data_IF_001814857470
#
_entry.id   IF_001814857470
#
_cell.length_a   1.000
_cell.length_b   1.000
_cell.length_c   1.000
_cell.angle_alpha   90.00
_cell.angle_beta   90.00
_cell.angle_gamma   90.00
#
_symmetry.space_group_name_H-M   'P 1'
#
loop_
_entity.id
_entity.type
_entity.pdbx_description
1 polymer ?
#
# COMPACT_ATOMS: atom_id res chain seq x y z
N UNK A 1 29.78 -53.32 -2.31
CA UNK A 1 28.63 -53.28 -2.66
C UNK A 1 27.44 -53.01 -1.82
N UNK A 2 26.54 -51.64 -2.83
CA UNK A 2 25.40 -51.48 -2.14
C UNK A 2 25.22 -49.80 -2.36
N UNK A 3 24.78 -49.46 -3.25
CA UNK A 3 24.51 -48.10 -3.21
C UNK A 3 22.90 -47.47 -3.05
N UNK A 4 22.82 -46.94 -2.16
CA UNK A 4 21.31 -46.29 -2.09
C UNK A 4 21.26 -45.29 -2.95
N UNK A 5 20.50 -45.64 -4.26
CA UNK A 5 19.81 -44.38 -4.90
C UNK A 5 18.39 -43.98 -4.37
N UNK A 6 18.95 -42.51 -3.88
CA UNK A 6 17.65 -41.66 -3.55
C UNK A 6 16.72 -41.42 -4.78
N UNK A 7 15.47 -42.14 -5.11
CA UNK A 7 14.50 -41.44 -6.05
C UNK A 7 14.25 -40.01 -5.55
N UNK A 8 14.85 -39.08 -6.27
CA UNK A 8 14.28 -37.48 -6.55
C UNK A 8 12.61 -37.71 -7.05
N UNK A 9 11.99 -37.36 -6.06
CA UNK A 9 10.52 -36.78 -6.48
C UNK A 9 10.48 -36.05 -7.46
N UNK A 10 9.61 -36.43 -8.68
CA UNK A 10 9.87 -35.17 -9.49
C UNK A 10 8.29 -33.91 -8.89
N UNK A 11 9.16 -32.73 -9.36
CA UNK A 11 8.81 -30.83 -8.65
C UNK A 11 7.40 -30.71 -9.10
N UNK A 12 6.48 -30.79 -8.01
CA UNK A 12 4.93 -30.56 -8.30
C UNK A 12 4.73 -29.50 -9.97
N UNK A 13 3.84 -29.61 -10.78
CA UNK A 13 3.70 -29.32 -12.10
C UNK A 13 2.92 -27.62 -11.61
N UNK A 14 3.49 -27.25 -12.20
CA UNK A 14 3.13 -25.64 -12.18
C UNK A 14 1.36 -25.14 -12.91
N UNK A 15 0.87 -24.69 -11.69
CA UNK A 15 -0.78 -24.52 -11.36
C UNK A 15 -0.50 -23.10 -12.61
N UNK A 16 -1.86 -23.76 -13.67
CA UNK A 16 -2.32 -22.65 -15.04
C UNK A 16 -2.48 -21.47 -14.04
N UNK A 17 -2.22 -20.26 -14.70
CA UNK A 17 -2.62 -19.11 -14.67
C UNK A 17 -4.22 -18.47 -13.97
N UNK A 18 -4.28 -18.31 -13.34
CA UNK A 18 -6.27 -17.77 -12.98
C UNK A 18 -6.22 -16.87 -14.10
N UNK A 19 -7.59 -17.98 -15.12
CA UNK A 19 -8.41 -16.90 -16.29
C UNK A 19 -8.74 -15.81 -15.33
N UNK A 20 -8.89 -14.53 -16.34
CA UNK A 20 -8.82 -13.38 -15.76
C UNK A 20 -10.87 -13.31 -15.99
N UNK A 21 -11.25 -13.28 -15.10
CA UNK A 21 -13.30 -12.73 -15.32
C UNK A 21 -13.41 -11.85 -15.93
N UNK A 22 -14.44 -12.07 -16.87
CA UNK A 22 -14.58 -11.05 -17.72
C UNK A 22 -16.03 -10.52 -17.15
N UNK A 23 -16.23 -9.61 -17.00
CA UNK A 23 -17.34 -8.65 -16.40
C UNK A 23 -18.76 -8.93 -16.78
N UNK A 24 -19.18 -9.41 -18.19
CA UNK A 24 -20.55 -9.85 -18.86
C UNK A 24 -20.75 -11.49 -18.37
N UNK A 25 -19.94 -12.76 -17.67
CA UNK A 25 -20.68 -13.66 -17.41
C UNK A 25 -21.12 -14.12 -16.79
N UNK A 26 -21.70 -13.79 -15.77
CA UNK A 26 -22.89 -13.92 -14.46
C UNK A 26 -23.90 -14.40 -15.12
N UNK A 27 -24.25 -15.51 -15.32
CA UNK A 27 -25.34 -16.29 -15.89
C UNK A 27 -26.99 -15.81 -15.54
N UNK A 28 -27.76 -15.53 -16.18
CA UNK A 28 -29.01 -14.69 -16.07
C UNK A 28 -29.61 -16.05 -14.77
N UNK A 29 -29.58 -17.16 -14.71
CA UNK A 29 -30.16 -18.19 -13.54
C UNK A 29 -29.45 -17.58 -12.27
N UNK A 30 -28.45 -16.97 -12.13
CA UNK A 30 -27.97 -16.19 -10.94
C UNK A 30 -28.46 -14.38 -10.65
N UNK A 31 -28.58 -14.25 -11.82
CA UNK A 31 -28.99 -12.70 -11.48
C UNK A 31 -30.46 -12.67 -11.22
N UNK A 32 -31.28 -13.61 -11.33
CA UNK A 32 -32.73 -13.57 -11.71
C UNK A 32 -33.08 -14.50 -10.67
N UNK A 33 -32.34 -15.34 -9.64
CA UNK A 33 -33.04 -16.15 -8.94
C UNK A 33 -33.56 -15.08 -8.20
N UNK A 34 -34.91 -15.66 -7.90
CA UNK A 34 -35.74 -14.79 -6.76
C UNK A 34 -35.61 -15.19 -4.80
N UNK A 35 -34.79 -16.41 -5.02
CA UNK A 35 -35.00 -16.90 -3.44
C UNK A 35 -33.07 -16.32 -3.16
N UNK A 36 -32.59 -15.82 -3.93
CA UNK A 36 -30.98 -15.34 -4.12
C UNK A 36 -31.03 -14.05 -3.34
N UNK A 37 -32.15 -13.44 -4.25
CA UNK A 37 -32.11 -11.58 -4.55
C UNK A 37 -32.89 -11.72 -3.38
N UNK A 38 -33.68 -12.27 -3.08
CA UNK A 38 -34.93 -12.30 -1.27
C UNK A 38 -33.97 -12.42 -0.29
N UNK A 39 -32.73 -13.45 0.19
CA UNK A 39 -31.55 -13.24 0.70
C UNK A 39 -30.54 -12.38 0.69
N UNK A 40 -29.90 -11.66 -0.22
CA UNK A 40 -29.40 -10.25 -0.56
C UNK A 40 -29.72 -8.90 0.26
N UNK A 41 -31.37 -8.97 0.07
CA UNK A 41 -31.98 -8.02 -0.01
C UNK A 41 -31.62 -7.89 1.66
N UNK A 42 -31.69 -8.49 2.33
CA UNK A 42 -31.39 -8.81 3.93
C UNK A 42 -29.87 -7.67 4.48
N UNK A 43 -29.08 -7.37 3.50
CA UNK A 43 -28.10 -7.03 3.13
C UNK A 43 -27.53 -5.62 3.37
N UNK A 44 -27.41 -4.45 3.55
CA UNK A 44 -27.50 -3.07 3.43
C UNK A 44 -26.87 -2.55 1.86
N UNK A 45 -28.17 -2.14 1.14
CA UNK A 45 -28.14 -2.04 0.04
C UNK A 45 -27.87 -1.04 -0.95
N UNK A 46 -26.82 -0.28 -0.09
CA UNK A 46 -25.92 0.48 -0.06
C UNK A 46 -24.26 0.42 -0.47
N UNK A 47 -24.11 -1.04 0.15
CA UNK A 47 -23.02 -1.85 0.10
C UNK A 47 -22.65 -2.81 -1.07
N UNK A 48 -22.06 -2.59 -2.58
CA UNK A 48 -21.79 -3.39 -3.06
C UNK A 48 -20.66 -4.49 -2.51
N UNK A 49 -21.40 -6.09 -2.07
CA UNK A 49 -20.80 -6.91 -2.03
C UNK A 49 -20.56 -7.62 -2.90
N UNK A 50 -21.07 -7.47 -4.33
CA UNK A 50 -20.72 -8.34 -5.47
C UNK A 50 -21.54 -10.18 -5.23
N UNK A 51 -22.41 -10.13 -4.47
CA UNK A 51 -23.06 -11.47 -3.81
C UNK A 51 -23.05 -12.53 -5.23
N UNK A 52 -23.73 -12.08 -6.87
CA UNK A 52 -24.04 -12.95 -7.62
C UNK A 52 -22.60 -12.91 -8.09
N UNK A 53 -21.73 -12.67 -8.09
CA UNK A 53 -20.06 -12.36 -8.34
C UNK A 53 -19.87 -13.52 -7.71
N UNK A 54 -19.75 -13.69 -6.62
CA UNK A 54 -19.25 -14.73 -5.41
C UNK A 54 -20.29 -15.69 -5.86
N UNK A 55 -21.06 -15.99 -5.41
CA UNK A 55 -21.88 -17.09 -6.43
C UNK A 55 -21.54 -17.85 -7.75
N UNK A 56 -21.28 -16.89 -8.25
CA UNK A 56 -20.81 -17.45 -9.72
C UNK A 56 -19.76 -18.22 -9.85
N UNK A 57 -18.50 -17.07 -9.10
CA UNK A 57 -17.38 -17.57 -9.04
C UNK A 57 -17.14 -19.29 -8.09
N UNK A 58 -18.07 -19.38 -7.14
CA UNK A 58 -17.53 -20.46 -6.60
C UNK A 58 -18.25 -21.37 -7.63
N UNK A 59 -19.30 -21.52 -8.06
CA UNK A 59 -20.09 -22.48 -8.79
C UNK A 59 -19.26 -23.08 -9.83
N UNK A 60 -18.65 -21.81 -10.82
CA UNK A 60 -17.97 -21.89 -11.89
C UNK A 60 -16.01 -22.62 -11.38
N UNK A 61 -15.57 -21.97 -10.58
CA UNK A 61 -14.40 -23.06 -9.97
C UNK A 61 -14.53 -24.45 -9.13
N UNK A 62 -15.94 -24.68 -9.35
CA UNK A 62 -15.99 -26.21 -8.65
C UNK A 62 -15.72 -26.38 -7.17
N UNK A 63 -15.81 -24.76 -6.13
CA UNK A 63 -15.32 -24.83 -5.02
C UNK A 63 -15.96 -25.88 -4.02
N UNK A 64 -15.76 -26.27 -3.07
CA UNK A 64 -16.20 -27.14 -2.39
C UNK A 64 -16.23 -26.32 -0.52
N UNK A 65 -15.25 -25.56 -0.34
CA UNK A 65 -14.66 -25.35 0.86
C UNK A 65 -14.01 -24.00 0.84
N UNK A 66 -14.66 -22.94 0.95
CA UNK A 66 -14.33 -21.40 0.53
C UNK A 66 -14.56 -20.76 2.27
N UNK A 67 -12.63 -19.85 2.22
CA UNK A 67 -13.03 -19.32 3.63
C UNK A 67 -13.31 -17.78 3.08
N UNK A 68 -13.84 -17.22 4.18
CA UNK A 68 -14.57 -16.02 4.20
C UNK A 68 -13.65 -14.83 4.83
N UNK A 69 -13.10 -13.63 4.16
CA UNK A 69 -12.56 -12.75 5.57
C UNK A 69 -12.85 -11.39 4.95
N UNK A 70 -12.71 -11.11 6.37
CA UNK A 70 -13.72 -9.03 6.29
C UNK A 70 -12.61 -8.77 7.00
N UNK A 71 -12.85 -6.91 6.77
CA UNK A 71 -12.31 -5.59 7.97
C UNK A 71 -13.42 -5.72 9.04
N UNK A 72 -13.21 -5.45 9.88
CA UNK A 72 -14.31 -5.23 11.22
C UNK A 72 -15.27 -4.90 10.89
N UNK A 73 -15.73 -3.53 10.23
CA UNK A 73 -16.72 -3.33 9.99
C UNK A 73 -17.63 -4.18 9.01
N UNK A 74 -17.44 -4.97 8.19
CA UNK A 74 -18.35 -6.15 7.43
C UNK A 74 -17.86 -7.04 8.47
N UNK A 75 -17.84 -7.81 8.85
CA UNK A 75 -17.72 -8.84 9.71
C UNK A 75 -18.83 -9.18 10.20
N UNK A 76 -19.95 -8.45 10.39
CA UNK A 76 -20.88 -8.71 10.96
C UNK A 76 -22.15 -9.04 9.98
N UNK A 77 -21.82 -9.13 8.91
CA UNK A 77 -22.25 -9.52 7.80
C UNK A 77 -21.85 -11.44 7.06
N UNK A 78 -20.89 -11.48 7.91
CA UNK A 78 -20.15 -12.96 7.44
C UNK A 78 -20.85 -14.32 7.28
N UNK A 79 -22.20 -13.96 8.65
CA UNK A 79 -22.54 -15.72 9.01
C UNK A 79 -23.98 -15.39 7.57
N UNK A 80 -24.27 -14.36 7.59
CA UNK A 80 -25.55 -14.01 6.53
C UNK A 80 -25.04 -15.06 5.02
N UNK A 81 -24.15 -13.97 4.76
CA UNK A 81 -23.23 -14.19 3.37
C UNK A 81 -22.58 -15.95 3.54
N UNK A 82 -21.98 -16.78 4.48
CA UNK A 82 -22.17 -17.61 4.40
C UNK A 82 -22.94 -18.52 4.43
N UNK A 83 -24.39 -18.26 5.16
CA UNK A 83 -25.87 -19.29 4.63
C UNK A 83 -25.96 -18.91 3.05
N UNK A 84 -26.00 -18.01 2.58
CA UNK A 84 -25.91 -17.11 1.14
C UNK A 84 -25.00 -18.43 0.55
N UNK A 85 -23.95 -18.12 0.69
CA UNK A 85 -22.96 -19.33 -0.30
C UNK A 85 -22.92 -20.73 -0.18
N UNK A 86 -23.59 -21.07 0.93
CA UNK A 86 -23.56 -22.30 1.27
C UNK A 86 -25.28 -22.76 0.43
N UNK A 87 -26.10 -22.47 0.47
CA UNK A 87 -27.07 -22.48 0.19
C UNK A 87 -27.24 -22.25 -1.61
N UNK A 88 -27.03 -21.21 -2.10
CA UNK A 88 -26.82 -21.05 -3.21
C UNK A 88 -25.56 -21.24 -4.24
N UNK A 89 -24.70 -21.74 -3.57
CA UNK A 89 -23.11 -22.22 -4.35
C UNK A 89 -22.76 -23.20 -4.28
N UNK A 90 -23.77 -23.99 -3.34
CA UNK A 90 -23.76 -25.58 -2.62
C UNK A 90 -21.84 -25.99 -2.10
N UNK A 91 -21.91 -25.37 -1.56
CA UNK A 91 -20.34 -25.08 -0.82
C UNK A 91 -20.87 -26.73 0.70
N UNK A 92 -19.91 -27.63 0.62
CA UNK A 92 -19.35 -28.11 2.01
C UNK A 92 -19.25 -27.64 2.96
N UNK A 93 -18.70 -26.67 3.12
CA UNK A 93 -17.94 -25.85 3.76
C UNK A 93 -17.82 -24.21 3.77
N UNK A 94 -18.53 -23.41 4.53
CA UNK A 94 -17.87 -22.45 4.41
C UNK A 94 -16.84 -21.77 6.03
N UNK A 95 -15.96 -21.04 5.76
CA UNK A 95 -15.02 -20.69 7.10
C UNK A 95 -15.34 -18.82 7.12
N UNK A 96 -15.55 -18.80 8.21
CA UNK A 96 -15.34 -17.13 8.48
C UNK A 96 -14.01 -17.25 9.37
N UNK A 97 -12.95 -16.40 8.65
CA UNK A 97 -11.91 -16.19 9.19
C UNK A 97 -11.90 -14.52 10.42
N UNK A 98 -12.01 -15.14 11.63
CA UNK A 98 -12.23 -14.08 12.72
C UNK A 98 -11.27 -13.01 13.37
N UNK A 99 -10.09 -13.21 12.39
CA UNK A 99 -8.95 -12.50 13.23
C UNK A 99 -9.20 -11.22 12.42
N UNK A 100 -8.24 -10.08 12.85
CA UNK A 100 -8.20 -8.79 12.38
C UNK A 100 -7.46 -8.63 10.98
N UNK A 101 -8.66 -7.68 10.69
CA UNK A 101 -8.26 -7.68 8.61
C UNK A 101 -8.02 -5.58 8.47
N UNK A 102 -7.13 -5.23 8.94
CA UNK A 102 -6.90 -3.85 8.88
C UNK A 102 -6.50 -3.06 7.31
N UNK A 103 -6.16 -4.01 6.50
CA UNK A 103 -6.41 -3.56 5.17
C UNK A 103 -6.07 -4.65 4.19
N UNK A 104 -5.49 -3.59 3.06
CA UNK A 104 -5.13 -4.61 1.59
C UNK A 104 -3.90 -5.71 1.68
N UNK A 105 -3.27 -5.56 2.38
CA UNK A 105 -1.95 -5.97 2.88
C UNK A 105 -2.73 -7.12 3.81
N UNK A 106 -3.45 -7.88 4.73
CA UNK A 106 -3.80 -8.20 5.25
C UNK A 106 -4.25 -9.75 4.90
N UNK A 107 -4.23 -10.59 4.02
CA UNK A 107 -5.02 -11.05 3.18
C UNK A 107 -4.26 -12.23 3.69
N UNK A 108 -5.65 -13.28 4.45
CA UNK A 108 -4.74 -14.40 5.21
C UNK A 108 -5.21 -15.82 4.37
N UNK A 109 -4.39 -16.18 3.19
CA UNK A 109 -4.29 -17.32 2.72
C UNK A 109 -3.52 -18.15 3.07
N UNK A 110 -2.75 -17.98 4.16
CA UNK A 110 -1.90 -18.99 5.29
C UNK A 110 -3.37 -19.75 5.98
N UNK A 111 -4.59 -19.13 6.75
CA UNK A 111 -4.84 -19.83 7.42
C UNK A 111 -5.87 -21.03 6.65
N UNK A 112 -6.52 -19.78 5.53
CA UNK A 112 -7.21 -20.66 4.47
C UNK A 112 -6.88 -21.94 3.67
N UNK A 113 -4.98 -21.77 3.91
CA UNK A 113 -4.65 -23.28 3.20
C UNK A 113 -4.49 -24.28 4.01
N UNK A 114 -4.32 -23.74 5.64
CA UNK A 114 -4.44 -24.47 6.38
C UNK A 114 -5.68 -25.39 6.88
N UNK A 115 -7.00 -24.86 6.21
CA UNK A 115 -8.47 -25.46 6.44
C UNK A 115 -8.30 -25.95 5.13
N UNK A 116 -7.72 -26.02 4.22
CA UNK A 116 -7.91 -26.95 2.90
C UNK A 116 -9.11 -26.60 2.01
N UNK A 117 -9.13 -24.89 2.24
CA UNK A 117 -10.34 -24.32 1.57
C UNK A 117 -9.48 -24.29 -0.07
N UNK A 118 -10.56 -24.11 -1.06
CA UNK A 118 -10.84 -24.04 -2.24
C UNK A 118 -10.10 -22.71 -3.05
N UNK A 119 -10.93 -21.44 -1.86
CA UNK A 119 -11.50 -20.54 -2.60
C UNK A 119 -11.21 -19.05 -1.28
N UNK A 120 -10.45 -18.47 -1.27
CA UNK A 120 -10.23 -17.43 -0.29
C UNK A 120 -11.33 -16.58 -0.80
N UNK A 121 -12.82 -15.51 -0.12
CA UNK A 121 -13.37 -14.55 -1.06
C UNK A 121 -12.46 -13.19 0.35
N UNK A 122 -12.20 -12.71 -0.20
CA UNK A 122 -11.57 -10.80 0.98
C UNK A 122 -12.08 -9.80 0.91
N UNK A 123 -13.03 -9.51 1.65
CA UNK A 123 -13.88 -8.05 1.45
C UNK A 123 -13.39 -7.01 1.63
N UNK A 124 -13.97 -5.81 1.25
CA UNK A 124 -13.67 -4.38 1.47
C UNK A 124 -12.18 -3.53 1.05
N UNK A 125 -11.34 -3.89 1.47
CA UNK A 125 -10.14 -3.36 1.09
C UNK A 125 -9.53 -3.53 -0.68
N UNK A 126 -9.05 -2.85 -1.01
CA UNK A 126 -8.10 -2.73 -2.64
C UNK A 126 -7.12 -4.08 -2.05
N UNK A 127 -6.80 -5.36 -2.02
CA UNK A 127 -6.03 -5.73 -1.81
C UNK A 127 -4.93 -5.99 -2.78
N UNK A 128 -3.40 -5.46 -2.29
CA UNK A 128 -2.44 -5.29 -3.16
C UNK A 128 -1.47 -6.87 -3.23
N UNK A 129 -2.05 -7.41 -3.19
CA UNK A 129 -1.46 -9.20 -2.93
C UNK A 129 -1.38 -9.30 -4.32
N UNK A 130 -0.69 -9.74 -5.28
CA UNK A 130 -1.01 -10.05 -6.22
C UNK A 130 -1.74 -11.82 -5.90
N UNK A 131 -2.55 -11.93 -6.86
CA UNK A 131 -3.27 -13.12 -6.53
C UNK A 131 -2.29 -14.47 -7.24
N UNK A 132 -1.10 -14.51 -7.79
CA UNK A 132 -0.29 -15.49 -7.68
C UNK A 132 0.45 -15.78 -6.85
N UNK A 133 0.53 -14.57 -5.47
CA UNK A 133 1.41 -14.65 -4.56
C UNK A 133 0.72 -15.70 -3.23
N UNK A 134 -0.58 -15.68 -3.60
CA UNK A 134 -1.50 -16.27 -2.44
C UNK A 134 -1.03 -18.02 -2.60
N UNK A 135 -1.54 -18.68 -1.50
CA UNK A 135 -1.42 -19.99 -1.10
C UNK A 135 -2.65 -20.44 -1.71
N UNK A 136 -3.92 -20.03 -1.51
CA UNK A 136 -5.36 -20.10 -2.03
C UNK A 136 -5.53 -19.37 -3.11
N UNK A 137 -6.46 -20.04 -4.12
CA UNK A 137 -7.23 -19.18 -5.38
C UNK A 137 -7.94 -17.75 -4.10
N UNK A 138 -7.09 -16.65 -5.06
CA UNK A 138 -8.57 -15.24 -3.37
C UNK A 138 -9.38 -14.66 -4.73
N UNK A 139 -10.46 -14.58 -4.30
CA UNK A 139 -11.38 -13.40 -5.02
C UNK A 139 -11.45 -12.25 -4.10
N UNK A 140 -11.36 -11.24 -4.68
CA UNK A 140 -11.22 -9.67 -4.11
C UNK A 140 -12.77 -9.09 -4.22
N UNK A 141 -13.33 -8.61 -3.60
CA UNK A 141 -14.66 -7.94 -3.39
C UNK A 141 -14.07 -6.49 -2.96
N UNK A 142 -14.13 -5.57 -3.83
CA UNK A 142 -13.59 -4.33 -3.11
C UNK A 142 -15.38 -3.64 -2.44
N UNK A 143 -15.57 -3.09 -1.35
CA UNK A 143 -16.74 -3.11 -1.10
C UNK A 143 -16.91 -1.61 -1.60
N UNK A 144 -18.00 -1.42 -2.50
CA UNK A 144 -18.13 0.41 -2.95
C UNK A 144 -19.09 0.27 -2.22
N UNK A 145 -19.27 1.89 -1.26
CA UNK A 145 -20.36 2.42 -0.42
C UNK A 145 -20.61 3.58 -1.59
N UNK A 146 -22.76 3.47 -1.81
CA UNK A 146 -23.37 4.37 -2.84
C UNK A 146 -22.80 5.38 -1.90
N UNK A 147 -22.60 6.61 -2.34
CA UNK A 147 -23.40 8.04 -1.39
C UNK A 147 -23.92 8.67 -2.56
N UNK A 148 -24.59 10.29 -1.78
CA UNK A 148 -24.99 11.45 -2.51
C UNK A 148 -23.92 12.14 -3.12
N UNK A 149 -23.74 11.70 -4.64
CA UNK A 149 -22.53 12.57 -5.69
C UNK A 149 -23.02 13.86 -6.12
N UNK A 150 -24.54 14.05 -5.64
CA UNK A 150 -25.24 15.00 -6.35
C UNK A 150 -24.40 16.39 -4.99
N UNK A 151 -25.32 16.07 -3.69
CA UNK A 151 -24.69 16.86 -2.48
C UNK A 151 -23.05 16.89 -2.48
N UNK A 152 -22.41 16.00 -2.70
CA UNK A 152 -20.96 16.02 -2.87
C UNK A 152 -20.56 17.75 -3.62
N UNK A 153 -20.97 17.42 -4.59
CA UNK A 153 -20.24 18.50 -5.55
C UNK A 153 -21.13 19.85 -5.27
N UNK A 154 -22.43 19.67 -4.63
CA UNK A 154 -23.18 21.04 -4.65
C UNK A 154 -22.12 21.50 -2.94
N UNK A 155 -21.59 21.15 -2.26
CA UNK A 155 -21.18 21.14 -1.20
C UNK A 155 -20.01 21.94 -1.90
N UNK A 156 -18.84 20.67 -2.58
CA UNK A 156 -17.78 21.80 -3.15
C UNK A 156 -18.36 22.96 -3.81
N UNK A 157 -18.83 23.13 -4.61
CA UNK A 157 -19.72 24.76 -5.34
C UNK A 157 -19.71 25.60 -4.63
N UNK A 158 -20.33 25.21 -3.52
CA UNK A 158 -20.80 26.40 -2.35
C UNK A 158 -19.68 26.73 -1.30
N UNK A 159 -18.46 25.91 -1.47
CA UNK A 159 -17.01 26.12 -0.80
C UNK A 159 -16.03 26.79 -1.98
N UNK A 160 -16.15 26.81 -3.16
CA UNK A 160 -14.85 26.77 -3.65
C UNK A 160 -15.10 27.48 -5.04
N UNK A 161 -16.72 27.50 -5.76
CA UNK A 161 -17.26 28.11 -7.14
C UNK A 161 -16.30 28.89 -7.00
N UNK A 162 -16.17 30.00 -6.40
CA UNK A 162 -15.19 31.64 -7.10
C UNK A 162 -14.25 31.94 -6.33
N UNK A 163 -13.36 30.57 -5.47
CA UNK A 163 -11.99 30.68 -4.59
C UNK A 163 -10.67 29.94 -5.18
N UNK A 164 -11.26 28.67 -5.84
CA UNK A 164 -10.49 27.90 -6.10
C UNK A 164 -10.96 27.62 -7.59
N UNK A 165 -9.70 27.42 -8.55
CA UNK A 165 -9.97 26.98 -10.00
C UNK A 165 -9.21 25.08 -10.04
N UNK A 166 -8.51 24.85 -9.40
CA UNK A 166 -7.51 23.33 -9.27
C UNK A 166 -7.59 22.87 -8.26
N UNK A 167 -8.68 21.81 -8.36
CA UNK A 167 -8.70 21.03 -6.90
C UNK A 167 -8.20 19.16 -7.21
N UNK A 168 -7.61 18.35 -6.12
CA UNK A 168 -7.25 16.93 -6.57
C UNK A 168 -9.08 16.56 -5.76
N UNK A 169 -9.39 15.24 -6.36
CA UNK A 169 -10.51 14.75 -5.92
C UNK A 169 -9.27 13.14 -5.65
N UNK A 170 -9.66 13.23 -4.22
CA UNK A 170 -8.91 11.53 -3.58
C UNK A 170 -10.10 11.27 -2.69
N UNK A 171 -9.81 10.14 -2.27
CA UNK A 171 -10.60 9.04 -0.90
C UNK A 171 -9.77 7.12 -0.60
N UNK A 172 -11.26 6.98 -0.13
CA UNK A 172 -10.39 5.52 -0.16
C UNK A 172 -11.72 5.04 -1.03
N UNK A 173 -11.22 3.82 -1.06
CA UNK A 173 -11.48 2.58 -1.87
C UNK A 173 -13.17 2.61 -2.28
N UNK A 174 -13.53 2.14 -0.90
CA UNK A 174 -15.05 2.42 -0.91
C UNK A 174 -15.77 3.24 -1.31
N UNK A 175 -15.41 4.98 -1.41
CA UNK A 175 -15.92 5.89 -2.69
C UNK A 175 -15.21 6.27 -3.97
N UNK A 176 -14.69 5.53 -4.07
CA UNK A 176 -13.91 5.71 -5.75
C UNK A 176 -15.06 5.60 -6.77
N UNK A 177 -16.07 4.64 -6.74
CA UNK A 177 -17.22 5.25 -8.10
C UNK A 177 -18.18 6.66 -7.82
N UNK A 178 -18.00 7.15 -6.96
CA UNK A 178 -18.39 8.34 -6.10
C UNK A 178 -17.47 9.40 -7.02
N UNK A 179 -15.98 9.35 -6.58
CA UNK A 179 -14.74 9.53 -7.38
C UNK A 179 -14.40 10.58 -8.74
N UNK A 180 -15.35 9.06 -9.66
CA UNK A 180 -15.25 8.80 -10.75
C UNK A 180 -16.18 9.86 -11.30
N UNK A 181 -17.91 9.50 -10.50
CA UNK A 181 -19.14 10.52 -10.64
C UNK A 181 -18.91 11.77 -10.99
N UNK A 182 -18.13 11.94 -9.54
CA UNK A 182 -18.06 13.85 -9.88
C UNK A 182 -17.11 13.90 -10.25
N UNK A 183 -15.86 13.71 -10.62
CA UNK A 183 -14.80 14.31 -11.52
C UNK A 183 -15.70 15.29 -12.78
N UNK A 184 -16.39 14.56 -14.19
CA UNK A 184 -16.92 15.03 -15.25
C UNK A 184 -17.70 15.97 -14.94
N UNK A 185 -18.29 16.34 -13.58
CA UNK A 185 -19.78 17.23 -12.84
C UNK A 185 -18.83 18.37 -12.33
N UNK A 186 -17.99 18.17 -12.05
CA UNK A 186 -17.49 19.10 -11.69
C UNK A 186 -16.12 20.05 -12.87
N UNK A 187 -15.85 19.09 -13.59
CA UNK A 187 -15.32 19.93 -14.64
C UNK A 187 -16.47 20.62 -15.11
N UNK A 188 -17.52 20.27 -15.66
CA UNK A 188 -18.87 21.04 -16.64
C UNK A 188 -19.18 22.22 -15.52
N UNK A 189 -18.79 22.29 -14.08
CA UNK A 189 -18.73 23.33 -13.37
C UNK A 189 -17.54 24.35 -13.31
N UNK A 190 -16.53 23.98 -14.08
CA UNK A 190 -15.60 25.26 -14.38
C UNK A 190 -14.63 24.94 -13.64
N UNK A 191 -14.26 23.70 -13.07
CA UNK A 191 -13.48 23.55 -12.01
C UNK A 191 -12.02 22.44 -12.71
N UNK A 192 -10.87 22.83 -12.37
CA UNK A 192 -9.81 22.06 -13.18
C UNK A 192 -9.85 20.58 -11.79
N UNK A 193 -10.00 19.64 -12.80
CA UNK A 193 -9.98 18.54 -11.31
C UNK A 193 -8.81 17.54 -11.39
N UNK A 194 -8.05 16.90 -10.35
CA UNK A 194 -7.13 15.82 -10.77
C UNK A 194 -7.57 14.92 -10.13
N UNK A 195 -7.60 13.88 -10.57
CA UNK A 195 -7.50 12.40 -9.62
C UNK A 195 -6.50 11.89 -9.47
N UNK A 196 -5.37 12.15 -8.76
CA UNK A 196 -3.74 11.62 -8.00
C UNK A 196 -4.53 10.09 -8.21
N UNK A 197 -3.14 9.44 -8.75
CA UNK A 197 -3.00 7.92 -8.55
C UNK A 197 -1.30 7.25 -8.21
N UNK A 198 -1.27 6.91 -6.68
CA UNK A 198 -0.20 5.46 -6.83
C UNK A 198 0.07 4.34 -7.43
N UNK A 199 0.76 4.05 -8.03
CA UNK A 199 0.52 2.46 -8.88
C UNK A 199 1.07 1.49 -7.41
N UNK A 200 0.37 0.57 -7.47
CA UNK A 200 -1.17 -0.40 -8.53
C UNK A 200 -2.20 0.32 -8.03
N UNK A 201 -2.49 1.44 -7.05
CA UNK A 201 -3.66 1.93 -6.60
C UNK A 201 -4.73 2.44 -7.96
N UNK A 202 -5.58 2.31 -7.18
CA UNK A 202 -6.62 2.82 -8.48
C UNK A 202 -6.29 4.65 -8.68
N UNK A 203 -7.08 5.17 -9.63
CA UNK A 203 -6.79 6.17 -9.74
C UNK A 203 -8.07 6.88 -8.60
N UNK A 204 -7.45 8.36 -7.81
CA UNK A 204 -7.93 8.74 -6.30
C UNK A 204 -8.03 7.53 -5.19
N UNK A 205 -7.66 6.90 -5.46
CA UNK A 205 -7.08 6.09 -4.04
C UNK A 205 -5.98 6.35 -3.49
N UNK A 206 -6.06 6.19 -2.09
CA UNK A 206 -4.81 6.18 -1.37
C UNK A 206 -5.20 5.19 0.05
N UNK A 207 -4.11 4.65 0.37
CA UNK A 207 -3.47 4.01 1.71
C UNK A 207 -2.98 4.68 2.95
N UNK A 208 -3.34 3.90 4.12
CA UNK A 208 -2.89 4.65 5.44
C UNK A 208 -1.16 4.58 5.06
N UNK A 209 -0.60 3.75 4.32
CA UNK A 209 0.59 3.20 3.85
C UNK A 209 1.46 3.35 2.32
N UNK A 210 0.43 4.04 1.84
CA UNK A 210 0.99 4.63 0.10
C UNK A 210 -0.02 5.71 -0.54
N UNK A 211 0.32 6.95 -0.76
CA UNK A 211 -0.14 8.19 -0.97
C UNK A 211 0.72 8.44 -2.29
N UNK A 212 -0.19 9.03 -3.74
CA UNK A 212 0.48 9.99 -4.33
C UNK A 212 1.08 11.32 -3.95
N UNK A 213 2.52 11.68 -4.40
CA UNK A 213 2.90 12.79 -4.54
C UNK A 213 2.24 13.58 -5.46
N UNK A 214 2.24 14.56 -5.91
CA UNK A 214 1.59 15.72 -6.43
C UNK A 214 2.83 16.61 -6.43
N UNK A 215 2.86 17.12 -8.23
CA UNK A 215 3.56 18.34 -8.34
C UNK A 215 3.28 19.61 -7.63
N UNK A 216 4.44 20.60 -7.19
CA UNK A 216 3.91 22.23 -6.74
C UNK A 216 2.76 22.44 -7.87
N UNK A 217 1.98 23.53 -6.91
CA UNK A 217 0.85 24.22 -7.82
C UNK A 217 0.37 23.26 -8.46
N UNK A 218 -0.32 22.31 -8.31
CA UNK A 218 -1.18 21.31 -9.41
C UNK A 218 -2.71 21.35 -8.78
N UNK A 219 -2.45 21.37 -7.87
CA UNK A 219 -3.89 21.98 -7.30
C UNK A 219 -3.49 22.81 -6.17
N UNK A 220 -4.89 23.62 -5.59
CA UNK A 220 -5.03 24.38 -4.67
C UNK A 220 -5.46 23.94 -3.27
N UNK A 221 -6.44 23.05 -3.21
CA UNK A 221 -7.02 22.14 -2.11
C UNK A 221 -6.66 20.42 -2.96
N UNK A 222 -7.04 19.78 -2.07
CA UNK A 222 -7.43 18.35 -2.33
C UNK A 222 -8.92 17.82 -0.93
N UNK A 223 -9.94 17.82 -2.34
CA UNK A 223 -11.24 17.04 -1.22
C UNK A 223 -11.30 15.65 -1.05
N UNK A 224 -10.93 15.43 0.14
CA UNK A 224 -10.65 13.57 0.45
C UNK A 224 -12.10 13.38 0.70
N UNK A 225 -12.75 12.16 0.18
CA UNK A 225 -13.87 11.24 0.39
C UNK A 225 -13.68 10.59 1.42
N UNK A 226 -13.74 10.31 2.78
CA UNK A 226 -13.63 9.46 3.92
C UNK A 226 -14.74 10.12 5.28
N UNK A 227 -15.15 9.18 5.92
CA UNK A 227 -15.21 9.00 6.96
C UNK A 227 -14.50 9.46 8.47
N UNK A 228 -13.48 8.95 7.71
CA UNK A 228 -12.27 8.97 8.95
C UNK A 228 -10.34 9.43 8.20
N UNK A 229 -10.51 10.04 9.09
CA UNK A 229 -8.63 10.80 8.89
C UNK A 229 -7.87 10.11 8.35
N UNK A 230 -7.14 9.04 8.96
CA UNK A 230 -6.17 7.89 8.76
C UNK A 230 -5.81 7.74 6.92
N UNK A 231 -6.25 7.39 6.31
CA UNK A 231 -6.02 7.64 4.91
C UNK A 231 -5.82 8.96 4.17
N UNK A 232 -6.25 10.29 5.24
CA UNK A 232 -6.19 11.48 4.71
C UNK A 232 -5.03 12.02 5.12
N UNK A 233 -4.48 11.34 6.46
CA UNK A 233 -3.27 11.96 6.97
C UNK A 233 -1.79 11.41 6.01
N UNK A 234 -1.93 10.14 5.46
CA UNK A 234 -1.25 9.87 4.60
C UNK A 234 -0.92 10.65 3.32
N UNK A 235 -1.71 10.89 2.63
CA UNK A 235 -1.97 12.31 1.80
C UNK A 235 -1.46 13.13 2.13
N UNK A 236 -1.82 13.93 3.05
CA UNK A 236 -0.72 15.03 3.74
C UNK A 236 0.57 15.46 4.20
N UNK A 237 0.51 13.84 4.73
CA UNK A 237 2.10 13.29 4.68
C UNK A 237 2.97 13.77 3.53
N UNK A 238 2.24 13.44 2.31
CA UNK A 238 2.91 13.01 0.85
C UNK A 238 3.25 14.53 0.16
N UNK A 239 2.15 15.30 0.46
CA UNK A 239 1.66 16.65 0.00
C UNK A 239 1.60 17.75 1.47
N UNK A 240 2.33 18.46 1.48
CA UNK A 240 2.42 19.03 3.22
C UNK A 240 2.05 20.62 2.73
N UNK A 241 1.99 21.02 1.30
CA UNK A 241 1.69 22.01 0.94
C UNK A 241 0.31 22.35 0.28
N UNK A 242 -0.11 21.33 0.31
CA UNK A 242 -1.43 21.36 -0.39
C UNK A 242 -2.87 21.17 0.95
N UNK A 243 -3.75 22.42 0.69
CA UNK A 243 -4.83 22.17 1.88
C UNK A 243 -5.69 21.06 1.60
N UNK A 244 -5.83 20.56 2.54
CA UNK A 244 -6.81 19.05 2.71
C UNK A 244 -7.95 19.41 3.31
N UNK A 245 -9.08 19.29 2.64
CA UNK A 245 -10.73 19.22 3.25
C UNK A 245 -11.24 17.45 3.17
N UNK A 246 -11.64 17.22 4.15
CA UNK A 246 -12.25 15.55 4.37
C UNK A 246 -13.66 15.79 3.83
N UNK A 247 -13.94 15.05 2.98
CA UNK A 247 -15.63 14.97 2.84
C UNK A 247 -16.07 14.16 3.63
N UNK A 248 -17.43 14.04 4.51
CA UNK A 248 -17.83 12.59 5.48
C UNK A 248 -19.15 12.82 4.15
N UNK A 249 -19.19 11.58 3.69
CA UNK A 249 -20.38 11.32 2.98
C UNK A 249 -21.35 11.13 3.63
N UNK A 250 -21.34 11.07 4.81
CA UNK A 250 -22.32 10.70 5.90
C UNK A 250 -23.23 11.70 6.09
N UNK A 251 -22.31 12.64 6.87
CA UNK A 251 -22.98 13.77 7.63
C UNK A 251 -23.03 14.48 6.67
N UNK A 252 -22.12 15.00 5.04
CA UNK A 252 -22.43 15.87 4.07
C UNK A 252 -21.54 16.77 4.37
N UNK A 253 -20.39 16.88 5.64
CA UNK A 253 -19.93 17.81 5.69
C UNK A 253 -18.51 18.13 5.31
N UNK A 254 -17.88 18.86 5.25
CA UNK A 254 -16.43 19.11 4.77
C UNK A 254 -15.57 19.49 5.85
N UNK A 255 -14.70 19.37 6.05
CA UNK A 255 -13.87 20.03 7.40
C UNK A 255 -12.17 20.54 6.58
N UNK A 256 -11.78 21.32 7.17
CA UNK A 256 -10.56 21.43 6.91
C UNK A 256 -9.64 20.60 7.68
N UNK A 257 -8.82 19.92 7.24
CA UNK A 257 -7.83 18.97 8.32
C UNK A 257 -6.46 19.08 8.16
N UNK A 258 -5.73 19.56 9.02
CA UNK A 258 -4.28 19.85 9.58
C UNK A 258 -3.40 18.32 9.86
N UNK A 259 -2.46 18.86 9.61
CA UNK A 259 -1.08 17.47 10.25
C UNK A 259 -0.03 18.23 10.34
N UNK A 260 0.61 17.74 11.63
CA UNK A 260 1.13 18.15 12.88
C UNK A 260 2.49 17.71 11.80
N UNK A 261 3.33 18.20 10.60
CA UNK A 261 4.16 17.88 10.14
C UNK A 261 5.31 18.01 11.01
N UNK A 262 5.67 19.08 11.50
CA UNK A 262 6.88 19.54 12.64
C UNK A 262 6.62 18.51 13.83
N UNK A 263 5.73 18.48 14.84
CA UNK A 263 5.97 17.70 15.33
C UNK A 263 6.23 15.85 15.44
N UNK A 264 5.71 15.12 14.03
CA UNK A 264 6.09 13.79 13.26
C UNK A 264 7.51 13.93 12.86
N UNK A 265 7.67 14.67 12.25
CA UNK A 265 9.29 14.82 11.52
C UNK A 265 10.17 15.07 12.74
N UNK A 266 9.66 15.84 13.96
CA UNK A 266 10.70 15.80 15.40
C UNK A 266 10.37 14.45 16.18
N UNK A 267 9.61 13.58 16.20
CA UNK A 267 9.51 12.51 16.96
C UNK A 267 10.18 11.06 16.10
N UNK A 268 9.79 11.39 15.03
CA UNK A 268 10.75 10.27 14.13
C UNK A 268 12.35 10.76 13.83
N UNK A 269 12.78 11.92 13.76
CA UNK A 269 14.50 12.39 13.67
C UNK A 269 14.54 12.01 15.31
N UNK A 270 13.58 12.27 16.29
CA UNK A 270 13.97 11.67 17.63
C UNK A 270 14.28 10.04 18.26
N UNK A 271 13.65 9.25 16.96
CA UNK A 271 13.21 7.61 17.10
C UNK A 271 14.72 7.62 16.61
N UNK A 272 14.84 7.49 15.74
CA UNK A 272 16.15 7.36 14.69
C UNK A 272 17.47 7.90 15.41
N UNK A 273 17.44 9.20 16.09
CA UNK A 273 18.84 9.78 16.96
C UNK A 273 18.83 8.51 17.89
N UNK A 274 17.83 8.81 18.79
CA UNK A 274 18.11 7.60 19.53
C UNK A 274 18.82 6.21 19.41
N UNK A 275 18.09 5.49 18.17
CA UNK A 275 18.48 4.15 17.80
C UNK A 275 20.14 4.10 17.33
N UNK A 276 20.55 5.28 17.01
CA UNK A 276 21.78 5.47 16.71
C UNK A 276 23.11 4.76 17.54
N UNK A 277 22.61 4.42 19.16
CA UNK A 277 23.27 4.24 20.29
C UNK A 277 22.94 2.86 20.98
N UNK A 278 22.07 2.25 19.68
CA UNK A 278 21.53 1.03 20.23
C UNK A 278 22.73 0.11 19.65
N UNK A 279 22.68 -0.92 20.54
CA UNK A 279 23.62 -2.63 21.01
C UNK A 279 23.16 -3.55 20.31
N UNK A 280 21.96 -3.76 20.99
CA UNK A 280 20.63 -4.56 20.81
C UNK A 280 19.83 -4.57 19.99
N UNK A 281 19.63 -4.97 19.02
CA UNK A 281 18.27 -4.84 17.72
C UNK A 281 17.41 -5.84 17.22
N UNK A 282 16.11 -5.43 17.86
CA UNK A 282 14.80 -6.68 17.65
C UNK A 282 14.88 -5.94 16.07
N UNK A 283 14.08 -6.90 15.40
CA UNK A 283 13.91 -6.71 13.71
C UNK A 283 12.58 -7.69 14.05
N UNK A 284 11.48 -6.61 13.61
CA UNK A 284 10.21 -7.42 13.92
C UNK A 284 9.73 -7.86 12.41
N UNK A 285 9.22 -8.93 11.85
CA UNK A 285 8.77 -9.44 10.96
C UNK A 285 7.15 -9.32 11.09
N UNK A 286 6.40 -8.65 10.09
CA UNK A 286 4.94 -9.05 10.79
C UNK A 286 4.92 -10.34 10.00
N UNK A 287 3.67 -11.16 10.42
CA UNK A 287 3.34 -12.52 10.02
C UNK A 287 1.50 -11.70 9.66
N UNK A 288 1.12 -10.61 10.04
CA UNK A 288 -0.64 -10.47 10.20
C UNK A 288 -0.44 -10.67 8.29
N UNK A 289 -1.34 -11.90 7.95
CA UNK A 289 -1.42 -11.50 6.38
C UNK A 289 -0.26 -11.53 5.37
N UNK A 290 -0.13 -10.46 4.80
CA UNK A 290 1.15 -9.94 3.28
C UNK A 290 1.90 -8.94 3.88
N UNK A 291 1.97 -8.97 5.19
CA UNK A 291 2.04 -7.23 5.67
C UNK A 291 3.92 -7.20 5.67
N UNK A 292 4.35 -8.37 6.13
CA UNK A 292 5.85 -8.45 6.22
C UNK A 292 6.79 -8.78 4.68
N UNK A 293 8.38 -8.70 4.74
CA UNK A 293 8.56 -8.87 3.43
C UNK A 293 9.87 -9.68 4.11
N UNK A 294 10.09 -11.10 3.49
CA UNK A 294 11.76 -11.19 3.73
C UNK A 294 12.30 -10.52 2.88
N UNK A 295 12.40 -9.97 1.81
CA UNK A 295 13.16 -9.23 1.14
C UNK A 295 13.85 -8.27 1.95
N UNK A 296 13.17 -7.40 2.91
CA UNK A 296 13.49 -6.26 3.29
C UNK A 296 14.20 -6.80 4.62
N UNK A 297 13.67 -7.89 5.04
CA UNK A 297 14.74 -8.52 6.56
C UNK A 297 16.24 -8.94 5.53
N UNK A 298 16.24 -9.74 5.06
CA UNK A 298 17.60 -9.97 4.20
C UNK A 298 18.47 -8.63 3.61
N UNK A 299 18.00 -7.92 3.17
CA UNK A 299 18.66 -7.04 3.36
C UNK A 299 19.10 -6.14 4.57
N UNK A 300 18.15 -5.79 5.26
CA UNK A 300 18.42 -5.19 6.65
C UNK A 300 19.26 -5.91 7.44
N UNK A 301 19.19 -7.51 7.51
CA UNK A 301 20.38 -8.59 7.80
C UNK A 301 21.52 -8.27 7.47
N UNK A 302 21.64 -7.93 6.16
CA UNK A 302 22.83 -7.57 5.47
C UNK A 302 23.80 -6.24 5.87
N UNK A 303 22.64 -5.01 6.27
CA UNK A 303 23.30 -4.25 6.44
C UNK A 303 23.90 -3.85 7.45
N UNK A 304 23.12 -4.65 8.50
CA UNK A 304 23.23 -4.64 10.42
C UNK A 304 24.95 -5.94 10.19
N UNK A 305 25.04 -6.70 9.33
CA UNK A 305 25.86 -7.52 9.87
C UNK A 305 27.15 -6.45 8.88
N UNK A 306 27.33 -5.25 8.00
CA UNK A 306 28.46 -4.89 7.64
C UNK A 306 28.50 -3.67 8.37
N UNK A 307 27.92 -3.47 9.73
CA UNK A 307 28.00 -2.44 10.69
C UNK A 307 28.29 -3.20 11.87
N UNK A 308 28.60 -4.63 11.34
CA UNK A 308 28.84 -5.52 13.10
C UNK A 308 28.04 -5.15 14.30
N UNK A 309 26.28 -4.93 14.05
CA UNK A 309 25.60 -4.89 14.95
C UNK A 309 24.85 -6.35 15.05
N UNK A 310 24.46 -6.28 16.87
CA UNK A 310 24.04 -7.50 17.30
C UNK A 310 22.77 -7.20 16.98
N UNK A 311 21.13 -8.10 16.51
CA UNK A 311 20.34 -8.48 16.16
C UNK A 311 19.08 -9.80 16.67
N UNK A 312 18.43 -9.76 16.86
CA UNK A 312 17.54 -10.75 17.07
C UNK A 312 16.30 -10.55 15.86
N UNK A 313 15.96 -11.42 15.42
CA UNK A 313 14.74 -11.65 14.52
C UNK A 313 13.50 -11.61 15.10
N UNK A 314 12.31 -11.34 15.85
CA UNK A 314 10.76 -11.57 15.47
C UNK A 314 9.99 -11.69 14.82
N UNK A 315 9.04 -12.60 14.92
CA UNK A 315 8.08 -12.77 14.35
C UNK A 315 6.82 -12.76 14.83
N UNK A 316 5.81 -11.68 14.62
CA UNK A 316 4.43 -10.97 15.56
C UNK A 316 3.63 -10.52 14.37
N UNK A 317 2.54 -11.11 14.23
CA UNK A 317 0.90 -10.76 13.42
C UNK A 317 1.03 -9.42 14.00
N UNK A 318 0.49 -9.44 15.45
CA UNK A 318 0.05 -8.19 15.75
C UNK A 318 1.18 -7.39 16.96
N UNK A 319 1.71 -6.06 16.16
CA UNK A 319 2.56 -5.29 16.95
C UNK A 319 2.01 -4.46 17.77
N UNK A 320 2.30 -4.22 19.32
CA UNK A 320 1.22 -3.59 20.43
C UNK A 320 2.42 -3.08 20.92
N UNK A 321 2.22 -1.80 22.01
CA UNK A 321 3.61 -1.73 23.02
C UNK A 321 3.37 -2.39 24.35
N UNK A 322 2.15 -3.26 24.81
CA UNK A 322 2.28 -3.98 25.40
C UNK A 322 3.32 -5.66 25.03
N UNK A 323 2.70 -5.78 23.98
CA UNK A 323 3.81 -6.99 23.69
C UNK A 323 5.05 -6.83 23.44
N UNK A 324 5.17 -5.79 22.51
CA UNK A 324 6.90 -5.40 22.73
C UNK A 324 7.51 -4.71 24.46
N UNK A 325 7.07 -4.56 24.90
CA UNK A 325 7.02 -4.26 26.41
C UNK A 325 7.60 -5.68 27.26
N UNK A 326 7.20 -6.73 26.54
CA UNK A 326 7.33 -8.02 27.37
C UNK A 326 9.06 -8.47 26.98
N UNK A 327 9.75 -8.23 26.42
CA UNK A 327 11.20 -8.10 25.82
C UNK A 327 11.88 -7.39 26.72
N UNK A 328 11.64 -6.79 27.31
CA UNK A 328 12.06 -5.77 28.63
C UNK A 328 13.03 -5.11 28.20
N UNK A 329 14.34 -4.54 28.54
CA UNK A 329 15.65 -3.61 28.25
C UNK A 329 16.78 -4.41 27.24
N UNK A 330 16.29 -5.78 27.21
CA UNK A 330 17.48 -7.01 26.03
C UNK A 330 17.59 -6.63 24.67
N UNK A 331 16.76 -5.39 24.40
CA UNK A 331 16.53 -4.82 23.07
C UNK A 331 16.44 -3.10 23.29
N UNK A 332 17.29 -2.39 22.65
CA UNK A 332 17.91 -1.18 22.43
C UNK A 332 17.05 -0.21 21.37
N UNK A 333 16.53 -0.72 20.39
CA UNK A 333 16.05 -0.33 19.67
C UNK A 333 14.86 -1.12 18.61
N UNK A 334 13.88 -0.81 17.90
CA UNK A 334 12.65 -2.03 17.17
C UNK A 334 13.63 -1.28 15.81
N UNK A 335 13.26 -2.21 15.07
CA UNK A 335 12.43 -2.14 13.11
C UNK A 335 11.40 -2.87 12.86
N UNK A 336 10.51 -2.50 12.67
CA UNK A 336 9.09 -3.20 11.59
C UNK A 336 9.31 -3.42 10.90
N UNK A 337 9.08 -4.70 9.98
CA UNK A 337 8.67 -4.72 8.74
C UNK A 337 7.51 -5.10 8.42
N UNK A 338 6.19 -3.82 9.05
CA UNK A 338 5.08 -4.38 8.79
C UNK A 338 4.06 -3.08 8.07
N UNK A 339 3.44 -3.01 9.00
CA UNK A 339 2.47 -1.69 8.68
C UNK A 339 3.19 -0.17 9.11
N UNK A 340 3.87 0.24 8.10
CA UNK A 340 4.60 1.92 8.43
C UNK A 340 4.13 2.94 9.40
N UNK A 341 2.42 2.91 9.50
CA UNK A 341 1.68 3.60 10.62
C UNK A 341 1.76 3.16 12.00
N UNK A 342 2.49 2.23 11.88
CA UNK A 342 2.67 1.97 13.76
C UNK A 342 4.07 2.39 13.99
N UNK A 343 5.01 2.75 13.57
CA UNK A 343 5.96 3.50 13.82
C UNK A 343 5.97 5.49 13.46
N UNK A 344 4.78 5.63 12.45
CA UNK A 344 4.38 6.59 12.48
C UNK A 344 3.39 7.59 13.65
N UNK A 345 2.59 6.94 13.53
CA UNK A 345 1.19 7.39 14.42
C UNK A 345 1.45 6.76 16.43
N UNK A 346 1.77 5.31 16.00
CA UNK A 346 2.03 4.86 17.50
C UNK A 346 3.89 5.08 17.85
N UNK A 347 4.81 5.32 17.36
CA UNK A 347 5.69 5.15 17.75
C UNK A 347 6.22 5.69 18.85
N UNK A 348 5.56 6.50 19.77
CA UNK A 348 5.83 7.58 20.81
C UNK A 348 5.39 6.40 22.10
N UNK A 349 4.21 5.38 21.58
CA UNK A 349 3.98 4.74 22.82
C UNK A 349 4.80 3.52 23.43
N UNK A 350 5.71 2.96 22.47
CA UNK A 350 6.90 2.16 22.85
C UNK A 350 8.21 2.90 23.68
N UNK A 351 8.63 2.09 24.50
CA UNK A 351 9.03 2.25 25.88
C UNK A 351 10.39 2.65 24.96
N UNK A 352 10.73 1.92 23.87
CA UNK A 352 12.38 1.70 22.66
C UNK A 352 11.41 2.12 21.26
N UNK A 353 12.64 3.29 20.49
CA UNK A 353 12.27 3.80 19.35
C UNK A 353 11.66 2.59 18.72
N UNK A 354 10.63 2.42 18.13
CA UNK A 354 10.36 1.51 17.14
C UNK A 354 10.42 1.88 15.25
N UNK A 355 10.99 2.19 14.55
CA UNK A 355 11.64 2.42 13.12
C UNK A 355 10.97 1.88 11.97
N UNK A 356 10.77 1.99 11.37
CA UNK A 356 10.28 1.84 9.98
C UNK A 356 11.55 1.11 9.12
N UNK A 357 11.46 0.86 8.16
CA UNK A 357 12.76 -0.27 7.35
C UNK A 357 13.47 1.38 6.58
N UNK A 358 13.13 2.31 5.95
CA UNK A 358 13.09 3.34 5.81
C UNK A 358 13.86 4.62 6.76
N UNK A 359 13.32 4.24 8.10
CA UNK A 359 14.00 5.25 9.03
C UNK A 359 15.54 4.29 9.52
N UNK A 360 15.78 3.28 9.47
CA UNK A 360 16.52 2.31 10.06
C UNK A 360 17.24 1.90 9.15
N UNK A 361 17.47 2.41 7.95
CA UNK A 361 17.93 2.37 6.73
C UNK A 361 18.70 4.22 6.95
N UNK A 362 18.28 5.09 7.58
CA UNK A 362 19.11 6.32 7.78
C UNK A 362 20.11 5.85 9.12
N UNK A 363 19.01 5.24 10.05
CA UNK A 363 19.93 5.11 11.61
C UNK A 363 21.15 4.33 11.36
N UNK A 364 21.11 3.62 10.68
CA UNK A 364 22.07 2.90 10.01
C UNK A 364 23.50 3.38 9.44
N UNK A 365 22.82 4.60 8.73
CA UNK A 365 23.71 5.30 8.26
C UNK A 365 23.75 4.89 6.54
N UNK A 366 23.27 4.50 6.07
CA UNK A 366 23.14 4.27 4.59
C UNK A 366 22.19 5.33 3.63
N UNK A 367 21.25 5.66 4.57
CA UNK A 367 20.88 7.12 3.72
C UNK A 367 20.97 8.31 4.76
N UNK A 368 21.63 9.47 4.45
CA UNK A 368 21.21 10.44 4.64
C UNK A 368 19.69 11.10 5.71
N UNK A 369 20.13 11.25 6.38
CA UNK A 369 18.30 11.76 6.92
C UNK A 369 17.79 12.57 6.71
N UNK A 370 16.96 13.38 6.23
CA UNK A 370 15.94 14.07 5.67
C UNK A 370 15.89 15.50 6.49
N UNK A 371 16.65 16.04 6.99
CA UNK A 371 16.96 16.58 8.05
C UNK A 371 18.67 17.53 7.81
N UNK A 372 19.59 16.32 7.37
CA UNK A 372 20.66 16.40 6.56
C UNK A 372 20.60 17.57 5.84
N UNK A 373 21.32 18.46 5.46
CA UNK A 373 21.55 19.13 4.69
C UNK A 373 22.64 18.05 3.33
N UNK A 374 22.16 18.01 2.65
CA UNK A 374 22.92 17.38 1.08
C UNK A 374 24.51 18.83 1.30
N UNK A 375 25.22 17.62 2.49
CA UNK A 375 26.95 18.29 2.36
C UNK A 375 27.02 17.91 0.98
N UNK A 376 27.43 18.57 0.12
CA UNK A 376 28.34 18.62 -0.99
C UNK A 376 29.73 18.68 -0.31
N UNK A 377 30.35 17.39 -0.23
CA UNK A 377 31.78 17.48 0.56
C UNK A 377 32.50 17.98 -0.98
N UNK A 378 32.46 19.36 -1.38
CA UNK A 378 33.57 19.57 -2.09
C UNK A 378 34.75 19.60 -1.31
N UNK A 379 35.54 18.34 -0.83
CA UNK A 379 37.01 18.71 -0.27
C UNK A 379 38.02 18.19 -1.39
N UNK A 380 38.18 18.90 -1.84
CA UNK A 380 38.86 19.50 -2.74
C UNK A 380 40.20 20.45 -2.63
N UNK A 381 40.14 20.47 -1.00
CA UNK A 381 41.54 21.45 -1.14
C UNK A 381 42.94 20.27 -0.29
N UNK A 382 43.60 20.53 -1.79
CA UNK A 382 44.62 20.70 -1.30
C UNK A 382 45.54 19.68 -3.27
N UNK A 383 45.93 20.80 -3.74
CA UNK A 383 46.36 20.60 -4.80
C UNK A 383 47.62 19.59 -5.06
N UNK A 384 47.73 18.73 -5.59
CA UNK A 384 48.78 17.78 -6.98
C UNK A 384 47.87 17.40 -7.78
N UNK A 385 48.97 17.43 -8.34
CA UNK A 385 48.51 16.66 -10.14
C UNK A 385 48.37 15.30 -9.96
N UNK A 386 47.61 14.67 -10.04
CA UNK A 386 47.51 13.53 -11.10
C UNK A 386 47.36 12.96 -12.39
N UNK A 387 48.34 11.97 -12.75
CA UNK A 387 47.90 11.70 -14.05
C UNK A 387 47.42 10.53 -14.51
N UNK A 388 46.99 10.29 -15.69
CA UNK A 388 46.34 9.28 -15.94
C UNK A 388 46.03 7.59 -15.59
N UNK A 389 45.33 6.88 -15.08
CA UNK A 389 45.43 5.76 -15.45
C UNK A 389 45.03 5.42 -13.97
N UNK A 390 43.97 5.16 -13.70
CA UNK A 390 43.32 4.12 -12.77
C UNK A 390 41.96 3.85 -12.50
N UNK A 391 41.06 2.44 -12.49
CA UNK A 391 39.72 2.33 -12.42
C UNK A 391 39.65 2.54 -10.96
N UNK A 392 38.58 3.54 -10.74
CA UNK A 392 37.53 3.61 -9.32
C UNK A 392 36.06 3.74 -9.39
N UNK A 393 34.97 3.37 -9.21
CA UNK A 393 33.82 3.75 -8.36
C UNK A 393 32.87 4.26 -9.51
N UNK A 394 32.38 3.13 -10.25
CA UNK A 394 30.77 3.47 -10.70
C UNK A 394 29.61 3.52 -10.87
N UNK A 395 28.90 4.68 -9.65
CA UNK A 395 27.66 4.23 -9.57
C UNK A 395 27.05 4.94 -10.18
N UNK A 396 25.73 4.14 -10.62
CA UNK A 396 25.07 4.65 -12.24
C UNK A 396 24.10 5.27 -12.07
N UNK A 397 24.23 6.69 -12.47
CA UNK A 397 23.22 7.58 -12.20
C UNK A 397 21.79 7.55 -13.52
N UNK A 398 20.95 7.24 -13.05
CA UNK A 398 19.70 6.90 -13.78
C UNK A 398 18.82 8.44 -13.78
N UNK A 399 19.11 9.62 -15.18
CA UNK A 399 18.45 10.63 -14.99
C UNK A 399 17.28 10.59 -15.70
N UNK A 400 16.41 11.48 -14.42
CA UNK A 400 15.19 12.31 -14.66
C UNK A 400 15.51 13.75 -14.41
N UNK A 401 15.56 14.93 -15.61
CA UNK A 401 15.67 16.25 -15.05
C UNK A 401 16.28 16.96 -14.07
N UNK A 402 18.28 17.23 -14.26
CA UNK A 402 18.88 17.68 -13.84
C UNK A 402 18.53 19.53 -14.15
N UNK A 403 17.90 19.78 -12.90
CA UNK A 403 17.97 20.71 -12.11
C UNK A 403 18.78 21.09 -10.71
N UNK A 404 19.23 22.14 -10.49
CA UNK A 404 20.43 21.57 -9.28
C UNK A 404 20.20 21.36 -8.11
N UNK A 405 20.77 20.33 -7.37
CA UNK A 405 20.40 20.43 -5.90
C UNK A 405 19.68 18.58 -5.44
N UNK A 406 20.86 18.29 -4.70
CA UNK A 406 20.89 17.21 -4.27
C UNK A 406 19.19 17.21 -3.20
N UNK A 407 18.63 16.80 -3.85
CA UNK A 407 16.88 16.87 -3.07
C UNK A 407 16.69 16.33 -1.75
N UNK A 408 16.76 16.83 -0.60
CA UNK A 408 16.58 16.66 0.52
C UNK A 408 15.48 15.43 0.42
N UNK A 409 15.81 14.00 0.74
CA UNK A 409 14.57 13.10 0.53
C UNK A 409 13.52 13.18 1.53
N UNK A 410 12.27 13.68 1.19
CA UNK A 410 10.82 13.32 1.90
C UNK A 410 10.82 12.92 2.80
N UNK A 411 9.82 12.49 3.87
CA UNK A 411 9.46 11.21 4.14
C UNK A 411 8.67 10.62 3.58
N UNK A 412 8.79 9.57 3.32
CA UNK A 412 7.95 8.52 2.34
C UNK A 412 6.84 8.20 2.71
N UNK A 413 5.97 8.41 1.75
CA UNK A 413 4.67 7.24 1.90
C UNK A 413 4.56 6.52 0.78
N UNK A 414 5.29 5.09 0.11
CA UNK A 414 5.18 5.00 -1.05
C UNK A 414 5.46 3.50 -0.99
N UNK A 415 5.03 3.11 0.42
CA UNK A 415 5.48 1.75 0.87
C UNK A 415 5.03 0.36 0.11
N UNK A 416 3.90 0.65 -0.87
CA UNK A 416 3.56 -0.14 -2.09
C UNK A 416 3.88 0.60 -3.16
N UNK A 417 4.50 1.32 -3.29
CA UNK A 417 4.18 2.05 -4.63
C UNK A 417 4.77 1.63 -5.89
N UNK A 418 4.79 1.40 -6.72
CA UNK A 418 5.58 0.59 -7.98
C UNK A 418 6.83 1.21 -8.09
N UNK A 419 6.70 2.50 -7.90
CA UNK A 419 8.22 3.12 -8.19
C UNK A 419 8.49 4.02 -6.63
N UNK A 420 8.42 3.04 -5.74
CA UNK A 420 8.63 3.62 -4.25
C UNK A 420 9.95 3.15 -3.62
N UNK A 421 10.93 3.52 -3.19
CA UNK A 421 12.22 3.49 -2.25
C UNK A 421 12.74 1.93 -2.26
N UNK A 422 14.01 1.22 -1.99
CA UNK A 422 13.96 0.16 -1.82
C UNK A 422 13.45 -0.50 -0.62
N UNK A 423 13.12 0.02 0.44
CA UNK A 423 12.78 0.03 1.99
C UNK A 423 11.15 -0.57 1.63
N UNK A 424 10.34 -0.36 0.61
CA UNK A 424 9.33 -0.74 -0.07
C UNK A 424 8.36 -2.10 -0.32
N UNK A 425 7.40 -2.30 0.12
CA UNK A 425 6.64 -3.90 0.10
C UNK A 425 6.33 -4.17 -1.40
N UNK A 426 6.31 -3.27 -2.29
CA UNK A 426 6.00 -3.20 -3.59
C UNK A 426 6.04 -4.82 -4.12
N UNK A 427 4.88 -5.70 -4.73
CA UNK A 427 4.91 -6.94 -4.86
C UNK A 427 5.59 -6.81 -6.79
N UNK A 428 5.25 -5.90 -7.42
CA UNK A 428 5.79 -5.83 -8.51
C UNK A 428 7.43 -6.16 -8.82
N UNK A 429 7.36 -7.03 -10.19
CA UNK A 429 9.33 -6.96 -10.30
C UNK A 429 9.53 -5.30 -10.54
N UNK A 430 10.34 -4.51 -9.69
CA UNK A 430 11.33 -3.65 -10.38
C UNK A 430 11.65 -4.07 -12.08
N UNK A 431 11.50 -4.14 -12.90
CA UNK A 431 11.83 -4.19 -13.81
C UNK A 431 13.42 -3.40 -14.15
N UNK A 432 14.58 -4.39 -13.94
CA UNK A 432 15.51 -3.81 -14.59
C UNK A 432 15.69 -3.01 -15.56
N UNK A 433 15.14 -2.06 -16.10
CA UNK A 433 14.67 -1.32 -17.56
C UNK A 433 15.87 -1.45 -18.12
N UNK A 434 16.27 -1.93 -19.32
CA UNK A 434 17.77 -1.90 -20.01
C UNK A 434 17.10 -0.15 -20.25
N UNK A 435 18.25 0.51 -20.92
CA UNK A 435 19.04 1.91 -20.48
C UNK A 435 18.66 1.91 -22.10
N UNK A 436 17.23 2.46 -22.87
CA UNK A 436 16.91 2.97 -23.81
C UNK A 436 17.64 3.87 -24.42
N UNK A 437 18.56 3.51 -24.93
CA UNK A 437 19.82 4.18 -26.03
C UNK A 437 19.16 5.55 -26.69
N UNK A 438 19.05 6.74 -26.39
CA UNK A 438 18.67 7.94 -27.02
C UNK A 438 19.39 7.99 -28.45
N UNK A 439 18.80 7.57 -29.42
CA UNK A 439 18.96 8.21 -30.55
C UNK A 439 19.26 9.87 -30.48
N UNK A 440 20.51 9.93 -31.09
CA UNK A 440 20.56 11.36 -30.88
C UNK A 440 20.30 11.94 -32.62
N UNK A 441 19.07 12.31 -32.44
CA UNK A 441 19.21 13.07 -34.17
C UNK A 441 20.43 13.82 -34.63
N UNK A 442 20.95 13.33 -35.36
CA UNK A 442 22.17 14.63 -35.62
C UNK A 442 20.85 15.74 -36.72
N UNK A 443 21.76 16.73 -36.17
CA UNK A 443 21.04 17.61 -36.93
C UNK A 443 21.88 17.65 -38.74
N UNK A 444 20.76 17.42 -39.56
CA UNK A 444 21.46 17.58 -40.96
C UNK A 444 21.01 19.15 -41.12
N UNK A 445 22.44 20.19 -41.44
CA UNK A 445 21.92 21.66 -42.33
C UNK A 445 21.80 21.18 -43.77
N UNK A 446 20.45 21.55 -43.95
CA UNK A 446 20.43 21.68 -46.00
C UNK A 446 20.80 23.12 -45.83
N UNK A 447 21.46 22.38 -47.18
CA UNK A 447 22.22 23.79 -47.75
C UNK A 447 21.31 23.44 -49.39
N UNK A 448 20.68 24.74 -50.03
CA UNK A 448 19.92 25.05 -50.91
C UNK A 448 21.25 24.37 -51.73
N UNK A 449 20.67 23.24 -53.09
CA UNK A 449 21.25 23.51 -54.47
C UNK A 449 20.00 22.68 -55.17
#
# INVERSE_FOLDING_TARGET
MDSINGDLQPAPKPRPPPKRFIKNQIPDSILNDPALNAAISLLPSNYNLEIHKCVHRIRSSGAKRVALQFPEGLLMYSLVLADIFKTFAHLEDCFVLGDVTYGACCVDDFSASALDADLLIHYGHSCLIPIDFTKVPSLYVFVEIKIDVDRLIDTIRLNFGETVNKLALAGTIQFSGAIRAAKPRLESEGFEVLVPQSKPLSAGEVLGCTAPTMPKSSAEVVIFVADGRFHLEAFMIANPEIRAFRYDPYIGVLFLEEYDHKGMKEARKNAITKSREAKNWGVILGTLGRQGNPRILDRLQSRMRERGLVWTTILMSEISPARVALFGDSIDAWIQIACPRLSIDWGEAFKQPLLTPFEAEIALGFIPGWWEKAAVKSNCENGLSCEKGENCCRYGNGGGNAGDGAAATDYPMDYYAQNGGEWNCAYSNKSSQPVRRSNLASTGTAVNS
#
